data_IF_213809991396
#
_entry.id   IF_213809991396
#
_cell.length_a   1.000
_cell.length_b   1.000
_cell.length_c   1.000
_cell.angle_alpha   90.00
_cell.angle_beta   90.00
_cell.angle_gamma   90.00
#
_symmetry.space_group_name_H-M   'P 1'
#
loop_
_entity.id
_entity.type
_entity.pdbx_description
1 polymer ?
#
# COMPACT_ATOMS: atom_id res chain seq x y z
N UNK A 1 -2.64 -27.28 -19.51
CA UNK A 1 -3.07 -26.01 -18.55
C UNK A 1 -2.36 -24.89 -18.60
N UNK A 2 -0.92 -24.57 -19.06
CA UNK A 2 -0.21 -22.77 -19.50
C UNK A 2 -0.82 -22.82 -20.58
N UNK A 3 -1.51 -23.70 -21.95
CA UNK A 3 -1.79 -22.98 -22.60
C UNK A 3 -3.57 -21.98 -22.88
N UNK A 4 -4.27 -22.76 -22.10
CA UNK A 4 -5.29 -22.02 -22.16
C UNK A 4 -5.50 -20.69 -21.20
N UNK A 5 -4.23 -20.20 -20.42
CA UNK A 5 -4.41 -18.69 -19.41
C UNK A 5 -4.07 -18.15 -20.02
N UNK A 6 -3.45 -18.10 -21.76
CA UNK A 6 -3.37 -17.21 -22.69
C UNK A 6 -4.32 -16.12 -23.10
N UNK A 7 -5.37 -16.89 -23.46
CA UNK A 7 -6.70 -16.61 -24.14
C UNK A 7 -7.36 -15.99 -22.77
N UNK A 8 -7.40 -15.85 -22.09
CA UNK A 8 -7.90 -15.04 -20.81
C UNK A 8 -6.84 -13.71 -20.62
N UNK A 9 -6.18 -13.49 -21.50
CA UNK A 9 -5.53 -12.09 -21.15
C UNK A 9 -7.07 -11.15 -21.07
N UNK A 10 -7.06 -10.39 -20.36
CA UNK A 10 -7.89 -9.27 -20.08
C UNK A 10 -7.96 -8.33 -21.31
N UNK A 11 -6.66 -7.93 -22.25
CA UNK A 11 -6.77 -7.34 -23.24
C UNK A 11 -7.13 -7.96 -24.43
N UNK A 12 -6.94 -9.42 -25.01
CA UNK A 12 -7.65 -9.82 -25.52
C UNK A 12 -9.29 -9.99 -25.54
N UNK A 13 -9.51 -10.18 -24.35
CA UNK A 13 -11.23 -10.44 -24.18
C UNK A 13 -12.28 -8.40 -24.66
N UNK A 14 -11.18 -7.78 -23.94
CA UNK A 14 -11.59 -6.63 -24.61
C UNK A 14 -11.66 -6.05 -26.39
N UNK A 15 -10.33 -6.67 -26.72
CA UNK A 15 -10.67 -6.25 -28.23
C UNK A 15 -11.31 -7.16 -28.62
N UNK A 16 -11.87 -8.30 -28.36
CA UNK A 16 -12.94 -9.13 -28.88
C UNK A 16 -14.22 -9.03 -28.89
N UNK A 17 -14.76 -8.12 -27.77
CA UNK A 17 -15.84 -7.36 -27.27
C UNK A 17 -15.56 -6.14 -28.26
N UNK A 18 -14.70 -5.28 -28.40
CA UNK A 18 -14.84 -4.01 -29.09
C UNK A 18 -15.10 -4.55 -30.69
N UNK A 19 -14.35 -5.61 -31.47
CA UNK A 19 -14.40 -6.15 -32.50
C UNK A 19 -15.92 -6.19 -32.59
N UNK A 20 -16.72 -7.11 -31.72
CA UNK A 20 -17.90 -7.58 -32.11
C UNK A 20 -18.84 -5.83 -31.88
N UNK A 21 -18.42 -5.37 -31.16
CA UNK A 21 -19.08 -3.80 -31.02
C UNK A 21 -19.06 -3.01 -32.42
N UNK A 22 -17.98 -2.67 -32.83
CA UNK A 22 -17.73 -1.86 -33.88
C UNK A 22 -18.52 -3.20 -35.42
N UNK A 23 -18.78 -4.42 -35.15
CA UNK A 23 -19.29 -4.96 -36.10
C UNK A 23 -20.81 -5.02 -36.14
N UNK A 24 -21.15 -4.48 -34.90
CA UNK A 24 -22.76 -4.45 -34.09
C UNK A 24 -23.27 -2.99 -35.41
N UNK A 25 -22.33 -1.79 -34.77
CA UNK A 25 -22.98 -0.52 -34.93
C UNK A 25 -22.97 -0.72 -36.92
N UNK A 26 -21.24 -1.69 -37.81
CA UNK A 26 -22.08 -1.89 -38.93
C UNK A 26 -23.22 -2.05 -39.32
N UNK A 27 -23.71 -2.98 -38.34
CA UNK A 27 -24.50 -3.59 -38.92
C UNK A 27 -25.91 -3.34 -38.99
N UNK A 28 -25.91 -2.38 -37.92
CA UNK A 28 -27.11 -1.17 -37.22
C UNK A 28 -27.54 -0.28 -38.71
N UNK A 29 -26.11 0.24 -38.65
CA UNK A 29 -26.14 1.57 -39.68
C UNK A 29 -26.58 0.83 -40.81
N UNK A 30 -25.78 0.05 -41.53
CA UNK A 30 -26.27 -0.79 -42.62
C UNK A 30 -27.69 -1.16 -42.45
N UNK A 31 -28.54 -1.71 -41.72
CA UNK A 31 -29.88 -2.05 -41.72
C UNK A 31 -30.60 -0.87 -41.91
N UNK A 32 -30.39 0.29 -41.19
CA UNK A 32 -30.73 1.52 -41.38
C UNK A 32 -30.77 2.43 -42.46
N UNK A 33 -29.76 2.28 -43.22
CA UNK A 33 -29.82 2.66 -44.70
C UNK A 33 -31.09 1.93 -45.65
N UNK A 34 -30.69 0.74 -45.71
CA UNK A 34 -31.02 -0.20 -46.67
C UNK A 34 -32.72 0.20 -45.95
N UNK A 35 -33.13 0.11 -44.80
CA UNK A 35 -34.68 0.18 -44.32
C UNK A 35 -34.59 1.48 -44.90
N UNK A 36 -34.15 2.82 -44.87
CA UNK A 36 -35.06 4.06 -45.39
C UNK A 36 -34.42 4.07 -46.90
N UNK A 37 -33.47 3.24 -47.22
CA UNK A 37 -33.51 3.11 -49.04
C UNK A 37 -35.04 2.56 -49.06
N UNK A 38 -35.60 1.53 -48.79
CA UNK A 38 -36.91 0.97 -49.10
C UNK A 38 -38.12 1.74 -48.75
N UNK A 39 -38.21 2.62 -48.00
CA UNK A 39 -39.21 3.34 -47.55
C UNK A 39 -39.39 4.01 -48.68
N UNK A 40 -38.02 4.84 -48.95
CA UNK A 40 -38.32 6.03 -49.99
C UNK A 40 -38.60 5.75 -51.32
N UNK A 41 -38.16 4.50 -51.73
CA UNK A 41 -38.98 3.61 -53.05
C UNK A 41 -40.60 3.41 -52.80
N UNK A 42 -40.70 2.95 -51.80
CA UNK A 42 -42.45 2.54 -51.52
C UNK A 42 -43.18 4.39 -51.10
N UNK A 43 -42.71 5.20 -50.98
CA UNK A 43 -43.02 6.62 -50.31
C UNK A 43 -43.42 6.99 -51.95
N UNK A 44 -42.47 7.29 -52.99
CA UNK A 44 -42.46 7.76 -54.02
C UNK A 44 -43.80 7.08 -54.99
N UNK A 45 -43.85 5.83 -54.82
CA UNK A 45 -44.62 5.05 -55.46
C UNK A 45 -46.21 5.10 -55.46
N UNK A 46 -46.66 5.16 -54.09
CA UNK A 46 -47.72 4.69 -53.14
C UNK A 46 -48.43 6.01 -52.88
N UNK A 47 -47.34 7.04 -52.00
CA UNK A 47 -47.86 7.91 -51.59
C UNK A 47 -46.91 9.50 -51.29
N UNK A 48 -46.84 10.12 -52.23
CA UNK A 48 -45.66 11.22 -52.25
C UNK A 48 -46.02 12.39 -50.58
N UNK A 49 -46.92 12.33 -50.03
CA UNK A 49 -47.10 13.17 -49.11
C UNK A 49 -46.82 12.12 -47.92
N UNK A 50 -46.11 11.07 -47.56
CA UNK A 50 -45.52 10.36 -46.77
C UNK A 50 -44.12 10.46 -46.76
N UNK A 51 -43.81 11.01 -47.65
CA UNK A 51 -42.08 11.89 -47.64
C UNK A 51 -41.67 13.09 -46.44
N UNK A 52 -42.96 13.82 -46.40
CA UNK A 52 -42.78 14.81 -45.71
C UNK A 52 -42.86 14.72 -44.35
N UNK A 53 -43.51 13.48 -43.24
CA UNK A 53 -43.26 12.89 -42.66
C UNK A 53 -42.19 12.51 -41.93
N UNK A 54 -40.79 13.16 -42.01
CA UNK A 54 -39.62 12.60 -41.13
C UNK A 54 -38.92 11.61 -41.87
N UNK A 55 -37.68 11.85 -42.20
CA UNK A 55 -36.61 10.44 -42.33
C UNK A 55 -36.57 10.30 -40.51
N UNK A 56 -36.59 8.88 -40.36
CA UNK A 56 -36.52 8.56 -39.20
C UNK A 56 -35.01 8.24 -38.56
N UNK A 57 -34.27 9.70 -39.10
CA UNK A 57 -33.18 9.89 -38.08
C UNK A 57 -33.40 9.71 -36.67
N UNK A 58 -34.25 9.46 -35.84
CA UNK A 58 -34.51 9.42 -34.57
C UNK A 58 -34.39 7.95 -34.18
N UNK A 59 -34.41 6.95 -34.84
CA UNK A 59 -34.22 5.55 -34.42
C UNK A 59 -32.71 5.32 -34.75
N UNK A 60 -32.33 6.05 -35.98
CA UNK A 60 -30.65 6.03 -36.08
C UNK A 60 -30.28 6.55 -34.67
N UNK A 61 -30.03 7.54 -34.38
CA UNK A 61 -29.79 8.26 -33.04
C UNK A 61 -30.13 7.05 -31.77
N UNK A 62 -31.64 6.97 -31.62
CA UNK A 62 -31.58 6.36 -30.76
C UNK A 62 -30.78 4.80 -30.53
N UNK A 63 -30.77 4.27 -32.13
CA UNK A 63 -30.20 2.98 -31.77
C UNK A 63 -28.46 3.05 -31.29
N UNK A 64 -27.80 4.34 -31.91
CA UNK A 64 -26.47 4.76 -31.60
C UNK A 64 -25.98 5.28 -30.47
N UNK A 65 -27.41 5.47 -29.83
CA UNK A 65 -27.10 6.27 -28.06
C UNK A 65 -27.23 5.16 -27.52
N UNK A 66 -27.95 3.66 -27.46
CA UNK A 66 -27.97 2.52 -26.70
C UNK A 66 -26.78 2.21 -26.81
N UNK A 67 -26.12 1.92 -27.89
CA UNK A 67 -25.09 1.17 -28.53
C UNK A 67 -23.66 2.17 -27.40
N UNK A 68 -23.83 3.04 -27.98
CA UNK A 68 -22.38 4.41 -26.78
C UNK A 68 -23.04 3.58 -25.14
N UNK A 69 -23.89 3.97 -24.77
CA UNK A 69 -24.07 3.40 -23.32
C UNK A 69 -23.94 1.76 -23.32
N UNK A 70 -24.26 1.22 -23.67
CA UNK A 70 -23.09 -0.34 -23.17
C UNK A 70 -22.15 -0.47 -23.79
N UNK A 71 -21.46 0.01 -24.88
CA UNK A 71 -20.03 0.56 -24.65
C UNK A 71 -19.43 1.31 -23.29
N UNK A 72 -19.67 2.04 -23.00
CA UNK A 72 -19.35 2.57 -21.36
C UNK A 72 -19.62 1.66 -20.50
N UNK A 73 -20.65 1.19 -20.32
CA UNK A 73 -20.92 0.36 -19.44
C UNK A 73 -20.04 -1.00 -19.42
N UNK A 74 -19.66 -1.82 -20.64
CA UNK A 74 -18.68 -2.96 -21.00
C UNK A 74 -17.25 -2.22 -20.50
N UNK A 75 -16.87 -0.76 -20.76
CA UNK A 75 -15.67 -0.34 -20.16
C UNK A 75 -15.64 -0.01 -18.69
N UNK A 76 -16.53 0.67 -17.95
CA UNK A 76 -16.70 0.46 -16.57
C UNK A 76 -16.61 -0.48 -16.02
N UNK A 77 -17.20 -1.85 -16.70
CA UNK A 77 -16.89 -3.15 -16.24
C UNK A 77 -15.51 -3.81 -15.92
N UNK A 78 -14.94 -3.49 -17.28
CA UNK A 78 -13.52 -3.94 -17.47
C UNK A 78 -12.43 -3.50 -16.15
N UNK A 79 -12.63 -1.40 -16.35
CA UNK A 79 -11.61 -1.32 -15.37
C UNK A 79 -12.12 -1.38 -13.89
N UNK A 80 -13.39 -1.88 -13.36
CA UNK A 80 -13.57 -2.22 -12.60
C UNK A 80 -13.36 -3.96 -12.27
N UNK A 81 -12.92 -4.39 -12.94
CA UNK A 81 -12.75 -5.93 -12.99
C UNK A 81 -11.31 -5.82 -12.90
N UNK A 82 -10.37 -4.72 -13.65
CA UNK A 82 -8.90 -5.15 -13.62
C UNK A 82 -8.66 -4.66 -12.30
N UNK A 83 -9.42 -3.33 -12.07
CA UNK A 83 -8.76 -3.07 -10.55
C UNK A 83 -9.14 -3.85 -9.32
N UNK A 84 -10.24 -5.31 -9.63
CA UNK A 84 -10.47 -5.88 -8.31
C UNK A 84 -8.98 -7.19 -8.69
N UNK A 85 -9.19 -7.44 -9.82
CA UNK A 85 -8.39 -8.57 -10.48
C UNK A 85 -6.49 -8.22 -10.05
N UNK A 86 -6.41 -7.00 -9.83
CA UNK A 86 -5.12 -6.29 -9.06
C UNK A 86 -5.02 -6.14 -7.34
N UNK A 87 -6.29 -6.29 -7.03
CA UNK A 87 -6.54 -6.26 -5.53
C UNK A 87 -5.97 -7.52 -4.71
N UNK A 88 -6.56 -8.89 -5.66
CA UNK A 88 -6.62 -10.41 -5.36
C UNK A 88 -5.09 -10.21 -5.53
N UNK A 89 -4.75 -10.32 -6.84
CA UNK A 89 -3.16 -10.42 -6.90
C UNK A 89 -2.10 -10.11 -5.38
N UNK A 90 -2.06 -8.53 -5.06
CA UNK A 90 -1.80 -8.07 -4.29
C UNK A 90 -1.77 -9.02 -2.68
N UNK A 91 -3.45 -9.21 -2.74
CA UNK A 91 -3.60 -9.71 -1.37
C UNK A 91 -2.78 -11.49 -1.03
N UNK A 92 -3.24 -11.91 -2.39
CA UNK A 92 -2.47 -13.31 -2.37
C UNK A 92 -0.70 -13.44 -2.45
N UNK A 93 -0.15 -12.48 -3.10
CA UNK A 93 1.37 -12.25 -2.88
C UNK A 93 1.64 -12.19 -1.75
N UNK A 94 0.87 -11.01 -0.92
CA UNK A 94 1.17 -11.11 0.47
C UNK A 94 0.46 -12.32 1.56
N UNK A 95 -0.38 -13.29 1.31
CA UNK A 95 -0.25 -14.07 2.28
C UNK A 95 0.97 -15.21 1.28
N UNK A 96 1.37 -15.10 0.72
CA UNK A 96 2.33 -15.94 -0.01
C UNK A 96 3.74 -15.33 1.10
N UNK A 97 3.95 -14.03 0.49
CA UNK A 97 5.15 -13.24 1.56
C UNK A 97 4.97 -13.65 2.95
N UNK A 98 3.86 -13.42 3.36
CA UNK A 98 3.83 -13.41 4.84
C UNK A 98 4.10 -14.61 5.40
N UNK A 99 3.37 -16.11 4.97
CA UNK A 99 3.55 -17.04 5.45
C UNK A 99 5.21 -17.52 5.23
N UNK A 100 5.85 -16.94 3.98
CA UNK A 100 7.35 -17.45 4.10
C UNK A 100 8.56 -16.35 5.07
N UNK A 101 7.86 -14.89 5.61
CA UNK A 101 8.73 -13.83 6.23
C UNK A 101 8.40 -14.72 7.82
N UNK A 102 7.32 -15.28 8.10
CA UNK A 102 6.91 -16.01 9.24
C UNK A 102 7.62 -17.84 9.48
N UNK A 103 7.64 -18.02 8.31
CA UNK A 103 8.37 -19.62 8.07
C UNK A 103 10.03 -19.22 8.66
N UNK A 104 10.51 -18.48 7.97
CA UNK A 104 11.90 -18.13 7.92
C UNK A 104 12.88 -18.19 9.72
N UNK A 105 11.92 -17.05 10.54
CA UNK A 105 12.58 -17.11 11.86
C UNK A 105 12.21 -18.77 12.89
N UNK A 106 10.73 -18.92 12.75
CA UNK A 106 10.28 -20.17 13.14
C UNK A 106 11.46 -21.61 12.76
N UNK A 107 11.78 -21.60 11.22
CA UNK A 107 12.38 -22.41 11.09
C UNK A 107 13.97 -22.48 11.89
N UNK A 108 14.84 -21.11 11.69
CA UNK A 108 15.72 -21.06 12.78
C UNK A 108 15.53 -21.00 14.25
N UNK A 109 14.73 -21.02 14.89
CA UNK A 109 14.03 -21.17 16.24
C UNK A 109 14.33 -22.75 16.04
N UNK A 110 13.76 -23.21 15.51
CA UNK A 110 13.40 -25.04 15.16
C UNK A 110 14.92 -25.80 15.21
N UNK A 111 15.78 -25.16 14.24
CA UNK A 111 16.80 -25.52 13.89
C UNK A 111 17.97 -25.23 15.14
N UNK A 112 17.60 -24.44 15.71
CA UNK A 112 19.07 -24.19 17.37
C UNK A 112 18.33 -24.69 18.28
N UNK A 113 16.98 -25.22 18.47
CA UNK A 113 16.39 -26.34 19.69
C UNK A 113 16.80 -28.05 19.34
N UNK A 114 17.02 -27.61 17.41
CA UNK A 114 17.10 -29.48 17.72
C UNK A 114 18.99 -29.25 17.46
N UNK A 115 19.54 -28.48 17.19
CA UNK A 115 20.75 -28.53 17.85
C UNK A 115 21.57 -28.40 18.71
N UNK A 116 20.17 -27.71 19.86
CA UNK A 116 21.32 -27.66 21.76
C UNK A 116 20.69 -29.00 21.66
N UNK A 117 19.56 -29.67 21.44
CA UNK A 117 18.93 -31.10 21.77
C UNK A 117 19.97 -32.22 21.66
N UNK A 118 20.29 -31.91 20.17
CA UNK A 118 21.27 -33.24 19.86
C UNK A 118 22.73 -32.95 19.91
N UNK A 119 23.35 -31.93 20.14
CA UNK A 119 24.67 -31.79 20.13
C UNK A 119 25.04 -30.91 22.08
N UNK A 120 26.17 -31.38 22.55
CA UNK A 120 26.75 -31.09 24.23
C UNK A 120 27.50 -29.92 23.46
N UNK A 121 26.55 -28.50 23.42
CA UNK A 121 27.50 -26.72 23.23
C UNK A 121 28.03 -26.99 24.39
N UNK A 122 29.12 -25.68 23.85
CA UNK A 122 30.09 -25.31 24.71
C UNK A 122 28.90 -24.23 25.43
N UNK A 123 29.17 -23.40 26.25
CA UNK A 123 28.42 -22.24 27.20
C UNK A 123 28.07 -20.96 26.01
N UNK A 124 29.47 -20.86 25.41
CA UNK A 124 29.37 -19.25 24.65
C UNK A 124 28.15 -19.86 23.44
N UNK A 125 28.54 -21.09 23.05
CA UNK A 125 27.92 -21.20 21.77
C UNK A 125 26.00 -21.35 22.23
N UNK A 126 26.02 -21.85 23.76
CA UNK A 126 24.52 -22.01 24.25
C UNK A 126 24.07 -20.35 23.98
N UNK A 127 24.32 -19.66 24.98
CA UNK A 127 23.68 -18.23 24.73
C UNK A 127 23.59 -17.46 23.73
N UNK A 128 25.27 -17.43 22.51
CA UNK A 128 24.78 -17.05 21.52
C UNK A 128 23.15 -17.68 20.51
N UNK A 129 22.92 -19.23 20.70
CA UNK A 129 22.02 -19.40 19.85
C UNK A 129 21.07 -19.46 21.14
N UNK A 130 20.32 -18.95 22.02
CA UNK A 130 19.26 -18.54 22.75
C UNK A 130 19.47 -16.98 22.09
N UNK A 131 20.25 -16.25 22.08
CA UNK A 131 19.99 -14.45 21.95
C UNK A 131 19.72 -14.64 20.61
N UNK A 132 20.03 -15.54 19.61
CA UNK A 132 19.66 -15.41 17.98
C UNK A 132 17.76 -16.21 17.89
N UNK A 133 17.59 -17.25 19.07
CA UNK A 133 16.57 -17.59 19.01
C UNK A 133 15.43 -16.76 19.36
N UNK A 134 15.90 -15.65 20.27
CA UNK A 134 15.28 -14.91 21.40
C UNK A 134 15.07 -13.23 20.10
N UNK A 135 16.20 -13.24 19.04
CA UNK A 135 16.00 -11.88 18.23
C UNK A 135 14.56 -12.51 17.36
N UNK A 136 14.45 -13.75 16.91
CA UNK A 136 14.17 -14.26 16.09
C UNK A 136 12.59 -14.39 16.54
N UNK A 137 12.07 -14.68 17.87
CA UNK A 137 10.82 -14.65 18.63
C UNK A 137 10.32 -13.24 18.49
N UNK A 138 11.29 -12.38 19.03
CA UNK A 138 10.73 -10.79 18.83
C UNK A 138 10.42 -10.32 17.37
N UNK A 139 11.39 -10.72 16.57
CA UNK A 139 10.43 -10.46 14.75
C UNK A 139 9.40 -11.13 14.77
N UNK A 140 9.08 -12.26 15.32
CA UNK A 140 7.78 -13.09 14.93
C UNK A 140 6.89 -12.24 15.58
N UNK A 141 7.22 -11.71 16.76
CA UNK A 141 6.02 -10.78 17.45
C UNK A 141 5.75 -9.56 17.06
N UNK A 142 6.83 -8.47 16.63
CA UNK A 142 6.40 -7.46 16.01
C UNK A 142 5.64 -7.74 14.10
N UNK A 143 5.95 -8.71 13.38
CA UNK A 143 5.30 -9.11 12.46
C UNK A 143 3.65 -9.71 12.76
N UNK A 144 3.31 -10.21 13.78
CA UNK A 144 2.26 -10.21 13.91
C UNK A 144 1.47 -9.17 14.43
N UNK A 145 2.25 -8.25 15.42
CA UNK A 145 1.60 -7.10 15.54
C UNK A 145 1.13 -6.08 14.28
N UNK A 146 1.88 -6.09 13.63
CA UNK A 146 1.70 -5.31 12.42
C UNK A 146 0.39 -6.05 11.66
N UNK A 147 0.48 -7.17 11.86
CA UNK A 147 -0.59 -7.88 10.79
C UNK A 147 -1.74 -7.65 11.37
N UNK A 148 -1.62 -7.80 12.63
CA UNK A 148 -3.47 -7.29 13.53
C UNK A 148 -3.57 -6.19 13.33
N UNK A 149 -2.37 -4.87 13.82
CA UNK A 149 -3.02 -3.90 13.64
C UNK A 149 -3.23 -3.17 12.37
N UNK A 150 -3.16 -3.81 11.15
CA UNK A 150 -3.36 -3.32 9.86
C UNK A 150 -5.10 -3.99 9.36
N UNK A 151 -4.56 -5.06 10.03
CA UNK A 151 -6.43 -5.44 9.65
C UNK A 151 -7.36 -4.81 10.81
N UNK A 152 -7.18 -4.41 11.83
CA UNK A 152 -7.72 -3.73 12.87
C UNK A 152 -8.17 -2.20 12.00
N UNK A 153 -7.16 -1.60 11.63
CA UNK A 153 -7.40 -0.16 10.73
C UNK A 153 -8.28 -0.93 9.74
N UNK A 154 -8.28 -1.76 9.01
CA UNK A 154 -9.37 -2.25 8.15
C UNK A 154 -10.49 -2.30 8.37
N UNK A 155 -10.78 -2.51 9.12
CA UNK A 155 -11.88 -3.26 10.50
C UNK A 155 -13.01 -1.89 10.79
N UNK A 156 -11.97 -0.81 11.40
CA UNK A 156 -11.94 0.37 11.99
C UNK A 156 -13.31 1.31 11.30
N UNK A 157 -14.77 1.32 11.56
CA UNK A 157 -15.22 2.48 11.44
C UNK A 157 -15.36 3.64 11.42
N UNK A 158 -14.52 3.73 13.05
CA UNK A 158 -13.50 4.67 13.63
C UNK A 158 -12.60 4.88 13.94
N UNK A 159 -11.67 5.85 14.17
CA UNK A 159 -10.29 5.69 14.58
C UNK A 159 -10.11 4.83 16.33
N UNK A 160 -9.00 4.68 16.67
CA UNK A 160 -9.19 4.42 18.14
C UNK A 160 -8.90 5.47 19.11
N UNK A 161 -9.51 4.79 20.46
CA UNK A 161 -9.94 5.76 21.39
C UNK A 161 -8.37 6.44 21.33
N UNK A 162 -8.34 8.00 21.42
CA UNK A 162 -7.29 8.59 21.32
C UNK A 162 -6.94 9.25 22.74
N UNK A 163 -5.90 9.20 23.22
CA UNK A 163 -5.15 9.87 24.77
C UNK A 163 -4.07 11.35 24.68
N UNK A 164 -4.85 12.22 25.12
CA UNK A 164 -3.76 13.27 24.90
C UNK A 164 -2.41 13.05 25.86
N UNK A 165 -1.13 12.99 25.16
CA UNK A 165 0.03 12.31 25.62
C UNK A 165 1.08 13.33 25.14
N UNK A 166 2.08 13.78 26.28
CA UNK A 166 3.20 14.46 25.94
C UNK A 166 4.10 13.72 24.96
N UNK A 167 4.53 14.25 24.07
CA UNK A 167 4.94 13.53 22.74
C UNK A 167 6.70 13.28 22.71
N UNK A 168 6.79 14.51 23.35
CA UNK A 168 8.83 14.50 23.52
C UNK A 168 9.41 12.93 24.52
N UNK A 169 8.27 13.39 25.76
CA UNK A 169 8.48 12.36 26.77
C UNK A 169 8.17 10.97 26.65
N UNK A 170 7.04 10.78 26.12
CA UNK A 170 6.55 9.56 25.65
C UNK A 170 8.15 8.71 24.58
N UNK A 171 8.35 9.96 23.40
CA UNK A 171 9.37 9.10 22.48
C UNK A 171 10.96 9.42 22.92
N UNK A 172 10.83 9.72 24.32
CA UNK A 172 12.23 9.85 24.86
C UNK A 172 12.00 8.32 25.71
N UNK A 173 11.14 8.05 26.40
CA UNK A 173 11.21 6.73 26.72
C UNK A 173 10.74 5.42 26.31
N UNK A 174 10.25 5.39 24.81
CA UNK A 174 9.93 4.52 24.33
C UNK A 174 11.15 4.49 23.56
N UNK A 175 12.77 5.42 23.05
CA UNK A 175 14.12 5.14 23.21
C UNK A 175 14.83 4.52 23.75
N UNK A 176 14.83 5.00 24.86
CA UNK A 176 15.30 4.58 26.32
C UNK A 176 15.34 3.11 26.38
N UNK A 177 13.72 2.74 26.51
CA UNK A 177 13.66 1.18 26.55
C UNK A 177 14.05 -0.01 25.76
N UNK A 178 14.24 0.97 24.59
CA UNK A 178 14.51 -0.08 22.96
C UNK A 178 15.61 0.51 22.60
N UNK A 179 17.11 1.23 23.18
CA UNK A 179 18.09 1.37 22.70
C UNK A 179 19.13 0.36 22.68
N UNK A 180 18.78 -1.16 23.45
CA UNK A 180 19.65 -2.22 23.17
C UNK A 180 19.54 -3.16 22.14
N UNK A 181 18.23 -2.70 21.63
CA UNK A 181 17.61 -3.24 20.55
C UNK A 181 18.20 -2.97 18.96
N UNK A 182 18.51 -1.76 19.01
CA UNK A 182 19.51 -1.17 17.86
C UNK A 182 21.06 -2.11 17.70
N UNK A 183 21.29 -1.97 16.60
CA UNK A 183 22.25 -2.81 16.00
C UNK A 183 23.04 -2.18 16.85
N UNK A 184 24.35 -2.76 17.55
CA UNK A 184 25.50 -2.48 18.13
C UNK A 184 26.20 -1.31 16.95
N UNK A 185 26.78 0.04 17.76
CA UNK A 185 27.36 1.14 17.25
C UNK A 185 26.26 1.98 16.48
N UNK A 186 24.95 2.13 16.53
CA UNK A 186 24.01 2.87 16.15
C UNK A 186 24.18 3.54 16.57
N UNK A 187 24.75 5.15 15.64
CA UNK A 187 24.47 6.25 16.00
C UNK A 187 22.93 7.36 16.36
N UNK A 188 22.50 6.96 17.31
CA UNK A 188 21.29 8.32 17.20
C UNK A 188 21.20 9.67 17.73
N UNK A 189 20.62 10.07 17.52
CA UNK A 189 20.35 11.77 17.75
C UNK A 189 19.39 11.56 18.12
N UNK A 190 18.84 12.30 19.18
CA UNK A 190 17.06 12.89 19.33
C UNK A 190 17.14 14.59 19.98
N UNK A 191 16.55 15.41 19.20
CA UNK A 191 16.49 16.42 19.50
C UNK A 191 14.73 16.80 19.96
N UNK A 192 14.01 16.70 21.00
CA UNK A 192 12.62 16.21 21.20
C UNK A 192 12.07 17.75 22.04
N UNK A 193 11.04 18.22 21.79
CA UNK A 193 10.72 19.24 22.41
C UNK A 193 9.56 18.61 23.85
N UNK A 194 10.06 18.52 24.74
CA UNK A 194 9.28 17.97 25.81
C UNK A 194 7.76 18.59 25.65
N UNK A 195 7.21 19.80 25.65
CA UNK A 195 5.75 20.10 25.79
C UNK A 195 5.51 19.86 24.98
N UNK A 196 4.99 19.02 23.45
CA UNK A 196 4.32 19.11 22.48
C UNK A 196 3.24 17.83 22.95
N UNK A 197 2.03 18.15 23.16
CA UNK A 197 0.94 17.15 22.95
C UNK A 197 0.06 16.92 22.07
N UNK A 198 -0.18 15.66 21.70
CA UNK A 198 -1.26 15.27 20.71
C UNK A 198 -1.91 14.09 21.12
N UNK A 199 -3.39 14.03 20.64
CA UNK A 199 -4.21 13.28 20.99
C UNK A 199 -3.79 12.04 20.03
N UNK A 200 -3.07 10.71 20.29
CA UNK A 200 -2.65 9.75 20.13
C UNK A 200 -2.81 8.28 20.78
N UNK A 201 -3.26 7.15 19.99
CA UNK A 201 -3.44 5.84 20.92
C UNK A 201 -2.01 5.02 21.78
N UNK A 202 -0.86 5.28 22.41
CA UNK A 202 0.59 5.22 22.83
C UNK A 202 1.00 4.05 22.16
N UNK A 203 -0.17 2.88 22.46
CA UNK A 203 0.67 1.63 21.73
C UNK A 203 0.75 1.59 20.25
N UNK A 204 -0.58 2.13 19.66
CA UNK A 204 -0.08 2.42 18.20
C UNK A 204 0.97 3.82 17.74
N UNK A 205 1.53 4.66 18.48
CA UNK A 205 2.29 5.50 18.31
C UNK A 205 3.26 4.58 18.08
N UNK A 206 3.57 3.47 19.63
CA UNK A 206 4.83 2.58 19.75
C UNK A 206 5.06 1.76 18.48
N UNK A 207 4.35 1.53 17.46
CA UNK A 207 4.27 0.81 17.00
C UNK A 207 4.85 1.71 15.16
N UNK A 208 4.33 2.78 15.36
CA UNK A 208 4.84 3.97 14.57
C UNK A 208 6.35 3.74 14.42
N UNK A 209 6.40 4.43 16.04
CA UNK A 209 8.05 4.65 15.81
C UNK A 209 9.12 3.26 15.65
N UNK A 210 8.11 2.40 16.31
CA UNK A 210 9.02 0.94 16.09
C UNK A 210 9.51 0.50 14.30
N UNK A 211 8.47 0.69 13.63
CA UNK A 211 8.68 0.75 11.99
C UNK A 211 9.09 1.42 11.38
N UNK A 212 9.68 2.90 11.93
CA UNK A 212 10.01 3.85 11.49
C UNK A 212 11.86 3.32 11.51
N UNK A 213 12.34 3.09 12.99
CA UNK A 213 13.87 3.00 13.35
C UNK A 213 13.50 1.27 12.48
N UNK A 214 12.93 0.58 12.71
CA UNK A 214 13.04 -0.59 11.91
C UNK A 214 13.52 -0.65 10.12
N UNK A 215 12.72 0.23 9.83
CA UNK A 215 13.07 0.71 8.44
C UNK A 215 14.30 0.99 8.10
N UNK A 216 14.74 2.59 8.83
CA UNK A 216 16.06 3.35 8.69
C UNK A 216 17.34 2.57 9.34
N UNK A 217 16.84 1.82 9.99
CA UNK A 217 17.88 0.47 10.82
C UNK A 217 17.98 -0.71 9.24
N UNK A 218 17.20 -1.21 8.76
CA UNK A 218 17.17 -2.45 7.40
C UNK A 218 17.33 -2.18 6.21
N UNK A 219 17.53 -0.88 6.17
CA UNK A 219 17.80 -0.20 4.87
C UNK A 219 19.36 0.51 4.81
N UNK A 220 19.67 0.82 5.98
CA UNK A 220 21.49 1.26 6.43
C UNK A 220 21.88 0.06 5.96
N UNK A 221 23.30 1.20 4.83
CA UNK A 221 24.32 0.11 4.31
C UNK A 221 25.74 -0.21 5.26
N UNK A 222 25.54 0.09 6.37
CA UNK A 222 26.78 -0.09 7.21
C UNK A 222 25.82 0.56 8.65
N UNK A 223 26.75 0.94 9.73
CA UNK A 223 26.05 0.96 10.92
C UNK A 223 25.21 2.29 11.05
N UNK A 224 24.15 2.27 11.17
CA UNK A 224 23.03 3.34 11.11
C UNK A 224 23.13 4.28 11.41
N UNK A 225 22.97 5.54 10.93
CA UNK A 225 22.80 7.12 11.68
C UNK A 225 21.55 7.41 11.56
N UNK A 226 21.03 7.61 12.51
CA UNK A 226 19.44 7.97 12.27
C UNK A 226 19.76 9.57 13.42
N UNK A 227 18.70 10.94 12.93
CA UNK A 227 18.30 11.50 13.84
C UNK A 227 17.10 11.98 13.85
N UNK A 228 16.55 11.67 14.73
CA UNK A 228 15.16 12.20 15.53
C UNK A 228 15.15 13.43 16.01
N UNK A 229 13.89 14.18 15.18
CA UNK A 229 13.37 15.60 15.88
C UNK A 229 12.26 15.95 15.91
N UNK A 230 11.79 16.34 16.78
CA UNK A 230 10.15 16.57 17.50
C UNK A 230 10.46 18.41 17.72
N UNK A 231 9.52 18.96 16.74
CA UNK A 231 9.10 20.54 16.78
C UNK A 231 7.61 20.69 17.01
N UNK A 232 7.69 22.00 17.06
CA UNK A 232 6.31 22.58 17.01
C UNK A 232 6.43 23.54 15.52
N UNK A 233 6.04 23.10 15.07
CA UNK A 233 5.51 23.72 13.54
C UNK A 233 4.18 24.17 13.35
N UNK A 234 4.20 25.42 13.87
CA UNK A 234 2.62 25.83 13.25
C UNK A 234 1.53 25.58 14.70
N UNK A 235 0.52 24.72 14.45
CA UNK A 235 -0.50 24.15 15.25
C UNK A 235 0.15 22.68 15.31
N UNK A 236 1.09 21.93 14.10
CA UNK A 236 1.56 20.95 14.32
C UNK A 236 2.70 20.77 15.21
N UNK A 237 2.59 19.21 15.95
CA UNK A 237 3.88 18.64 16.46
C UNK A 237 4.63 17.99 15.21
N UNK A 238 5.61 18.52 14.97
CA UNK A 238 6.08 17.62 13.88
C UNK A 238 7.46 16.79 14.34
N UNK A 239 7.08 15.36 13.71
CA UNK A 239 7.97 14.37 14.13
C UNK A 239 8.76 14.21 12.68
N UNK A 240 10.41 14.18 12.74
CA UNK A 240 11.09 13.74 11.21
C UNK A 240 12.01 12.69 12.29
N UNK A 241 12.79 11.64 11.20
CA UNK A 241 13.04 10.92 11.81
C UNK A 241 13.95 11.04 10.41
N UNK A 242 15.19 11.05 10.00
CA UNK A 242 16.64 11.20 9.05
C UNK A 242 17.10 10.09 9.06
N UNK A 243 17.75 9.05 8.17
CA UNK A 243 18.31 8.11 8.23
C UNK A 243 19.01 8.32 6.64
N UNK A 244 20.34 8.03 6.87
CA UNK A 244 21.43 8.05 6.05
C UNK A 244 21.65 6.27 4.97
N UNK A 245 20.50 5.63 5.02
CA UNK A 245 20.35 4.73 4.09
C UNK A 245 20.27 4.89 2.47
N UNK A 246 20.07 4.00 1.83
CA UNK A 246 19.93 3.62 0.65
C UNK A 246 19.08 4.63 -0.38
N UNK A 247 18.24 5.41 0.34
CA UNK A 247 17.17 6.36 -0.21
C UNK A 247 15.64 5.73 -0.96
N UNK A 248 15.40 7.05 -2.13
CA UNK A 248 14.24 6.56 -2.59
C UNK A 248 14.56 7.04 -4.04
N UNK A 249 14.29 6.49 -4.76
CA UNK A 249 13.62 6.94 -6.78
C UNK A 249 12.20 7.96 -6.25
N UNK A 250 12.21 9.01 -6.88
CA UNK A 250 10.96 9.92 -7.22
C UNK A 250 9.35 8.99 -7.05
N UNK A 251 9.67 7.73 -7.96
CA UNK A 251 8.29 7.27 -8.87
C UNK A 251 8.12 6.54 -7.30
N UNK A 252 8.99 5.86 -6.42
CA UNK A 252 8.97 5.62 -5.27
C UNK A 252 8.08 6.23 -4.16
N UNK A 253 8.35 7.73 -3.90
CA UNK A 253 8.10 8.36 -2.37
C UNK A 253 6.83 8.22 -2.32
N UNK A 254 5.80 7.90 -3.53
CA UNK A 254 4.04 7.96 -2.81
C UNK A 254 3.31 6.21 -3.08
N UNK A 255 4.54 5.30 -3.30
CA UNK A 255 4.14 4.49 -3.12
C UNK A 255 4.87 3.62 -1.86
N UNK A 256 5.80 4.02 -1.57
CA UNK A 256 6.07 3.17 0.04
C UNK A 256 4.52 3.20 0.83
N UNK A 257 3.93 3.91 0.77
CA UNK A 257 3.11 4.26 1.64
C UNK A 257 1.75 2.99 1.21
N UNK A 258 2.09 2.95 0.24
CA UNK A 258 0.60 1.49 -0.34
C UNK A 258 0.64 0.39 0.57
N UNK A 259 -0.12 -0.74 0.66
CA UNK A 259 -0.17 -1.58 1.17
C UNK A 259 0.66 -2.76 0.81
N UNK A 260 1.43 -3.71 1.10
CA UNK A 260 2.38 -4.45 0.56
C UNK A 260 3.31 -3.96 -0.01
N UNK A 261 3.44 -2.79 -0.43
CA UNK A 261 4.23 -2.44 -1.59
C UNK A 261 5.92 -2.42 -0.65
N UNK A 262 7.09 -3.13 -1.87
CA UNK A 262 8.03 -3.01 -1.40
C UNK A 262 9.23 -2.63 -2.73
N UNK A 263 10.56 -1.68 -2.19
CA UNK A 263 11.13 -1.58 -3.36
C UNK A 263 12.06 -2.62 -3.53
N UNK A 264 11.98 -3.61 -5.00
CA UNK A 264 12.77 -4.22 -5.26
C UNK A 264 13.93 -3.89 -5.46
N UNK A 265 14.83 -4.81 -5.39
CA UNK A 265 16.36 -4.79 -5.41
C UNK A 265 16.74 -5.54 -6.16
N UNK A 266 17.65 -4.93 -7.23
CA UNK A 266 18.39 -6.32 -8.22
C UNK A 266 19.43 -7.30 -6.91
N UNK A 267 19.44 -8.11 -6.89
CA UNK A 267 20.09 -9.58 -6.39
C UNK A 267 19.59 -9.43 -4.16
N UNK A 268 19.07 -8.58 -4.18
CA UNK A 268 18.60 -8.45 -2.48
C UNK A 268 17.06 -8.75 -2.27
N UNK A 269 17.01 -10.09 -1.59
CA UNK A 269 15.74 -10.58 -1.13
C UNK A 269 15.68 -9.28 0.59
N UNK A 270 15.64 -7.85 0.20
CA UNK A 270 14.69 -6.99 0.96
C UNK A 270 13.60 -7.97 2.10
N UNK A 271 14.33 -8.36 3.50
CA UNK A 271 13.51 -8.77 4.59
C UNK A 271 11.71 -7.83 4.88
N UNK A 272 10.83 -8.06 4.74
CA UNK A 272 9.45 -7.65 5.76
C UNK A 272 8.53 -7.41 4.95
N UNK A 273 7.10 -7.54 5.31
CA UNK A 273 6.02 -7.53 4.49
C UNK A 273 5.26 -6.80 4.62
N UNK A 274 5.98 -5.59 3.88
CA UNK A 274 5.47 -4.35 3.48
C UNK A 274 4.46 -3.32 3.97
N UNK A 275 4.19 -3.64 5.59
CA UNK A 275 3.00 -3.22 6.21
C UNK A 275 3.63 -1.95 6.77
N UNK A 276 4.89 -1.94 7.60
CA UNK A 276 5.51 -1.05 8.24
C UNK A 276 4.95 0.28 7.76
N UNK A 277 5.29 1.05 6.72
CA UNK A 277 4.93 2.23 6.19
C UNK A 277 3.27 2.80 6.23
N UNK A 278 2.91 1.47 5.88
CA UNK A 278 1.32 1.18 5.62
C UNK A 278 0.61 1.94 7.13
N UNK A 279 1.51 0.73 7.78
CA UNK A 279 0.26 1.56 9.54
C UNK A 279 0.98 2.93 9.76
N UNK A 280 2.03 3.89 9.45
CA UNK A 280 2.82 4.75 10.23
C UNK A 280 1.94 5.56 9.70
N UNK A 281 1.23 5.48 8.20
CA UNK A 281 0.56 6.41 7.71
C UNK A 281 -1.22 6.38 7.99
N UNK A 282 -1.37 5.10 8.25
CA UNK A 282 -2.57 4.82 9.04
C UNK A 282 -3.13 5.67 10.12
N UNK A 283 -1.79 5.22 11.02
CA UNK A 283 -2.37 5.37 12.26
C UNK A 283 -2.08 6.86 12.60
N UNK A 284 -1.23 7.49 11.83
CA UNK A 284 -0.91 9.27 11.70
C UNK A 284 -2.22 9.90 11.12
N UNK A 285 -2.91 9.23 9.90
CA UNK A 285 -3.92 9.69 9.62
C UNK A 285 -5.39 10.02 10.37
N UNK A 286 -5.28 8.68 11.28
CA UNK A 286 -6.48 8.70 12.08
C UNK A 286 -6.27 9.58 12.78
N UNK A 287 -5.23 10.05 13.32
CA UNK A 287 -4.69 11.08 14.32
C UNK A 287 -4.96 12.24 13.89
N UNK A 288 -5.69 12.31 12.54
CA UNK A 288 -6.07 13.73 11.22
C UNK A 288 -4.58 14.37 11.77
N UNK A 289 -3.06 13.85 11.50
CA UNK A 289 -2.01 14.02 10.62
C UNK A 289 -1.86 13.63 9.63
N UNK A 290 -0.40 14.04 9.31
CA UNK A 290 -0.03 13.44 7.27
C UNK A 290 1.44 12.87 7.95
N UNK A 291 1.94 11.72 6.71
CA UNK A 291 3.05 11.44 7.11
C UNK A 291 3.48 11.52 5.32
N UNK A 292 5.23 12.24 5.31
CA UNK A 292 5.31 12.59 4.19
C UNK A 292 7.43 11.80 4.39
N UNK A 293 7.75 11.92 3.03
CA UNK A 293 8.87 11.04 2.97
C UNK A 293 9.39 12.00 1.91
N UNK A 294 10.78 12.35 2.25
CA UNK A 294 12.05 12.83 0.87
C UNK A 294 13.13 12.33 0.87
N UNK A 295 13.70 12.17 -0.30
CA UNK A 295 14.95 11.50 -0.82
C UNK A 295 15.10 12.01 -2.00
N UNK A 296 16.23 12.94 -2.09
CA UNK A 296 17.28 13.48 -3.04
C UNK A 296 17.51 12.42 -3.90
N UNK A 297 17.36 10.64 -3.83
CA UNK A 297 17.23 9.61 -4.86
C UNK A 297 18.17 8.33 -4.15
N UNK A 298 18.71 7.21 -4.84
CA UNK A 298 19.04 6.17 -3.95
C UNK A 298 20.70 7.20 -3.78
N UNK A 299 21.06 6.29 -2.51
CA UNK A 299 22.32 6.55 -1.93
C UNK A 299 22.28 7.86 -0.89
N UNK A 300 21.22 8.49 -0.51
CA UNK A 300 21.21 9.71 -0.26
C UNK A 300 20.13 9.43 0.89
N UNK A 301 19.61 8.59 1.68
CA UNK A 301 19.01 8.17 2.35
C UNK A 301 17.77 8.97 2.60
N UNK A 302 16.68 8.74 3.52
CA UNK A 302 15.36 9.65 3.49
C UNK A 302 14.72 10.20 5.08
N UNK A 303 14.35 11.07 4.68
CA UNK A 303 13.54 11.95 5.46
C UNK A 303 12.13 11.69 5.65
N UNK A 304 11.76 10.84 7.09
CA UNK A 304 9.89 11.02 7.39
C UNK A 304 9.96 11.82 8.10
N UNK A 305 8.32 12.81 7.89
CA UNK A 305 8.35 13.27 8.38
C UNK A 305 7.02 12.98 8.90
N UNK A 306 6.29 13.03 10.33
CA UNK A 306 4.75 13.02 10.87
C UNK A 306 4.90 14.35 10.97
N UNK A 307 3.37 14.77 11.20
CA UNK A 307 2.97 15.99 11.60
C UNK A 307 1.64 15.08 12.20
N UNK A 308 1.20 15.76 13.51
CA UNK A 308 0.28 15.26 14.18
C UNK A 308 -0.43 16.43 14.84
N UNK A 309 -1.92 17.04 15.32
CA UNK A 309 -2.70 18.08 15.40
C UNK A 309 -1.99 18.58 16.89
N UNK A 310 -1.39 19.64 17.04
CA UNK A 310 -1.42 19.87 18.91
C UNK A 310 -2.51 19.96 19.41
N UNK A 311 -2.59 19.48 20.55
CA UNK A 311 -3.99 19.67 21.60
C UNK A 311 -3.17 20.49 22.88
N UNK A 312 -3.55 21.88 22.32
CA UNK A 312 -3.44 23.10 23.27
C UNK A 312 -4.01 23.10 24.90
N UNK A 313 -3.25 22.64 25.95
CA UNK A 313 -3.09 23.13 27.33
C UNK A 313 -5.03 23.64 27.66
N UNK A 314 -5.70 22.82 28.18
CA UNK A 314 -7.00 23.51 28.46
C UNK A 314 -6.42 24.04 30.06
N UNK A 315 -6.43 25.60 29.53
CA UNK A 315 -6.08 26.24 30.99
C UNK A 315 -6.85 26.51 32.08
#
# INVERSE_FOLDING_TARGET
>A
MRQLRRFFNPVFALIAIQLVWVLMVILWVSWFVARNRQWKELATRYSPELLAKGEGWSDLVQGLLLLAVILVGVYALFIFWRRQSRLYQQQREFITQVTHELKSPLASIQLHLETIRLRRLPPERLDSFVDTMLDDTRRLHSQIDNLLLAARIEQRRRPAEQRVIELGAFIQRYLDDNRERLPPGTKLEAKLDPELRAAVEPDELSTVLRNLLENAVLYSPGVPELELKLVRKGRWATLSLQDHGRGLAADQLKKVFQRFYRVELPNERVRGTGLGLYIVQSVIRDCGGTVLVESEGPGTGCTFTLQLPLVEKLS
#
